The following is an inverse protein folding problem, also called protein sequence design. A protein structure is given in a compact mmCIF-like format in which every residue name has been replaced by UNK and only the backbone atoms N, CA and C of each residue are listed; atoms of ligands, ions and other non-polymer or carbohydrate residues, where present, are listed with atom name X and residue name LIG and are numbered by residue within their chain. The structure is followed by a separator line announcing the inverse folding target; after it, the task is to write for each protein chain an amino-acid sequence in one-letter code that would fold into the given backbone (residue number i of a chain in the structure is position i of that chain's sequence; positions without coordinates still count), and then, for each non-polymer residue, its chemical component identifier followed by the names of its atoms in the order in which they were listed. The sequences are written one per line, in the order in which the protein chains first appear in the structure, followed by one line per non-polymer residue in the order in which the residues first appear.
data_IF_613868901693
#
_entry.id   IF_613868901693
#
_cell.length_a   1.000
_cell.length_b   1.000
_cell.length_c   1.000
_cell.angle_alpha   90.00
_cell.angle_beta   90.00
_cell.angle_gamma   90.00
#
_symmetry.space_group_name_H-M   'P 1'
#
loop_
_entity.id
_entity.type
_entity.pdbx_description
1 polymer ?
#
# COMPACT_ATOMS: atom_id res chain seq x y z
N UNK A 1 0.09 1.15 -10.59
CA UNK A 1 -0.70 0.73 -9.92
C UNK A 1 -1.83 -0.87 -10.12
N UNK A 2 -2.12 -1.35 -9.54
CA UNK A 2 -2.92 -2.51 -10.03
C UNK A 2 -4.14 -2.81 -9.03
N UNK A 3 -4.43 -2.18 -8.02
CA UNK A 3 -6.06 -2.21 -7.33
C UNK A 3 -5.78 -1.18 -6.48
N UNK A 4 -7.18 -0.52 -6.48
CA UNK A 4 -7.70 0.68 -5.93
C UNK A 4 -8.79 0.63 -5.27
N UNK A 5 -9.38 0.78 -3.96
CA UNK A 5 -8.56 2.17 -3.36
C UNK A 5 -7.20 1.17 -2.03
N UNK A 6 -6.65 2.19 -1.36
CA UNK A 6 -5.49 1.54 -0.15
C UNK A 6 -5.87 0.17 0.38
N UNK A 7 -6.73 0.19 0.81
CA UNK A 7 -7.38 -1.15 1.58
C UNK A 7 -7.27 -2.40 0.73
N UNK A 8 -7.64 -2.08 -0.60
CA UNK A 8 -7.03 -3.32 -1.74
C UNK A 8 -5.81 -3.48 -2.37
N UNK A 9 -5.48 -2.18 -2.52
CA UNK A 9 -3.49 -1.74 -3.18
C UNK A 9 -2.75 -2.23 -1.95
N UNK A 10 -2.61 -1.82 -0.78
CA UNK A 10 -1.98 -2.85 0.15
C UNK A 10 -1.87 -4.26 0.02
N UNK A 11 -3.22 -5.06 0.32
CA UNK A 11 -3.25 -6.52 0.94
C UNK A 11 -2.79 -6.84 -0.69
N UNK A 12 -2.91 -6.18 -2.05
CA UNK A 12 -2.35 -6.76 -3.42
C UNK A 12 -1.17 -6.77 -3.78
N UNK A 13 -0.14 -5.41 -2.61
CA UNK A 13 1.22 -5.19 -3.23
C UNK A 13 1.83 -6.55 -2.56
N UNK A 14 1.19 -7.21 -1.42
CA UNK A 14 1.78 -8.20 -0.43
C UNK A 14 1.03 -9.33 -0.69
N UNK A 15 0.38 -9.50 -1.20
CA UNK A 15 -0.35 -10.73 -1.66
C UNK A 15 -0.91 -11.11 -3.55
N UNK A 16 -0.72 -10.41 -3.97
CA UNK A 16 -0.48 -10.77 -5.70
C UNK A 16 -2.03 -10.88 -6.28
N UNK A 17 -2.66 -10.66 -5.43
CA UNK A 17 -4.19 -11.23 -5.54
C UNK A 17 -5.34 -10.47 -6.03
N UNK A 18 -5.74 -10.31 -6.72
CA UNK A 18 -7.08 -10.02 -7.39
C UNK A 18 -8.26 -10.40 -7.06
N UNK A 19 -9.60 -9.85 -7.03
CA UNK A 19 -10.93 -10.26 -6.59
C UNK A 19 -11.40 -10.86 -7.44
N UNK A 20 -12.49 -11.46 -7.18
CA UNK A 20 -13.35 -12.97 -8.05
C UNK A 20 -14.39 -12.79 -8.49
N UNK A 21 -14.77 -12.66 -9.90
CA UNK A 21 -16.61 -12.17 -9.64
C UNK A 21 -17.28 -13.40 -8.51
N UNK A 22 -18.31 -12.07 -7.79
CA UNK A 22 -19.31 -12.74 -7.04
C UNK A 22 -18.70 -12.74 -5.83
N UNK A 23 -17.45 -13.03 -5.33
CA UNK A 23 -16.72 -12.92 -3.96
C UNK A 23 -17.44 -11.60 -3.46
N UNK A 24 -17.57 -12.13 -1.55
CA UNK A 24 -18.05 -10.91 -0.86
C UNK A 24 -16.65 -10.79 -0.45
N UNK A 25 -16.78 -9.23 0.41
CA UNK A 25 -15.71 -8.95 0.55
C UNK A 25 -14.77 -9.80 2.01
N UNK A 26 -15.92 -10.38 2.69
CA UNK A 26 -14.93 -11.78 3.57
C UNK A 26 -14.30 -12.60 3.34
N UNK A 27 -14.65 -12.86 1.79
CA UNK A 27 -14.11 -14.39 1.15
C UNK A 27 -13.55 -13.75 0.56
N UNK A 28 -13.27 -12.59 -0.21
CA UNK A 28 -11.74 -12.34 -0.56
C UNK A 28 -10.64 -12.13 -0.11
N UNK A 29 -10.49 -11.04 1.01
CA UNK A 29 -9.91 -11.13 2.12
C UNK A 29 -9.23 -12.08 3.05
N UNK A 30 -10.20 -13.74 3.20
CA UNK A 30 -10.08 -14.88 3.43
C UNK A 30 -8.77 -15.33 2.89
N UNK A 31 -9.51 -15.42 1.58
CA UNK A 31 -8.53 -16.04 0.25
C UNK A 31 -7.72 -15.61 0.07
N UNK A 32 -7.08 -14.53 0.25
CA UNK A 32 -5.66 -13.68 -0.05
C UNK A 32 -4.84 -13.82 0.57
N UNK A 33 -5.03 -13.86 2.19
CA UNK A 33 -4.48 -14.18 3.27
C UNK A 33 -4.20 -15.37 3.61
N UNK A 34 -5.04 -16.33 3.48
CA UNK A 34 -4.41 -17.40 3.47
C UNK A 34 -3.98 -18.60 2.67
N UNK A 35 -4.14 -17.96 1.06
CA UNK A 35 -3.66 -18.43 -0.30
C UNK A 35 -1.87 -17.69 -0.25
N UNK A 36 -1.74 -16.58 -0.05
CA UNK A 36 -0.40 -16.12 -0.32
C UNK A 36 0.36 -16.67 0.66
N UNK A 37 1.65 -16.80 -0.38
CA UNK A 37 2.66 -17.40 0.23
C UNK A 37 4.22 -16.43 0.08
N UNK A 38 3.90 -15.27 -0.65
CA UNK A 38 4.70 -14.26 0.07
C UNK A 38 5.39 -13.76 0.88
N UNK A 39 5.54 -13.43 1.87
CA UNK A 39 6.00 -13.46 3.22
C UNK A 39 6.91 -14.83 3.79
N UNK A 40 6.10 -15.69 3.14
CA UNK A 40 7.10 -16.94 3.73
C UNK A 40 8.08 -17.26 2.90
N UNK A 41 7.82 -16.94 1.59
CA UNK A 41 8.71 -16.92 0.75
C UNK A 41 10.39 -16.38 0.73
N UNK A 42 10.04 -14.87 1.21
CA UNK A 42 10.38 -13.95 1.97
C UNK A 42 11.58 -14.73 2.86
N UNK A 43 10.72 -15.08 4.44
CA UNK A 43 11.75 -15.65 4.95
C UNK A 43 12.17 -17.04 4.64
N UNK A 44 11.88 -17.92 3.86
CA UNK A 44 12.59 -18.83 3.29
C UNK A 44 13.46 -18.33 2.57
N UNK A 45 13.74 -17.28 1.96
CA UNK A 45 15.14 -16.30 1.33
C UNK A 45 16.44 -15.80 2.61
N UNK A 46 15.79 -16.11 3.92
CA UNK A 46 16.64 -15.63 5.28
C UNK A 46 16.54 -14.23 5.15
N UNK A 47 15.46 -13.89 5.08
CA UNK A 47 14.92 -12.55 5.49
C UNK A 47 14.15 -12.15 6.45
N UNK A 48 13.98 -11.43 7.72
CA UNK A 48 13.23 -10.98 8.35
C UNK A 48 12.23 -9.79 7.67
N UNK A 49 10.96 -10.23 8.05
CA UNK A 49 10.47 -9.46 7.32
C UNK A 49 9.79 -8.06 8.50
N UNK A 50 9.50 -6.67 8.26
CA UNK A 50 9.05 -6.08 8.77
C UNK A 50 7.61 -4.90 8.49
N UNK A 51 6.62 -5.05 8.38
CA UNK A 51 5.78 -4.29 7.72
C UNK A 51 4.94 -3.18 9.04
N UNK A 52 4.79 -2.42 7.85
CA UNK A 52 4.79 -1.06 8.96
C UNK A 52 3.54 -0.58 8.20
N UNK A 53 2.21 -0.69 8.81
CA UNK A 53 0.91 -0.40 7.96
C UNK A 53 0.25 -0.51 8.57
N UNK A 54 -1.34 0.10 9.13
CA UNK A 54 -2.87 -0.43 9.57
C UNK A 54 -3.63 -0.60 8.67
N UNK A 55 -3.14 -0.86 7.28
CA UNK A 55 -4.13 -1.57 5.99
C UNK A 55 -3.91 -2.86 5.80
N UNK A 56 -3.30 -3.99 6.61
CA UNK A 56 -3.26 -5.41 6.53
C UNK A 56 -4.15 -5.97 7.56
N UNK A 57 -4.72 -7.38 7.27
CA UNK A 57 -5.44 -8.10 8.53
C UNK A 57 -4.45 -8.44 9.37
N UNK A 58 -4.05 -8.08 10.50
CA UNK A 58 -3.10 -8.58 11.84
C UNK A 58 -2.98 -10.07 11.45
N UNK A 59 -3.96 -10.66 11.57
CA UNK A 59 -4.47 -12.21 11.85
C UNK A 59 -3.22 -12.72 10.81
N UNK A 60 -2.93 -12.22 9.26
CA UNK A 60 -1.91 -12.93 7.79
C UNK A 60 -0.27 -12.29 8.38
N UNK A 61 -0.69 -11.21 9.30
CA UNK A 61 1.34 -10.79 9.77
C UNK A 61 1.53 -11.45 10.88
N UNK A 62 0.98 -11.46 12.27
CA UNK A 62 1.22 -12.61 12.73
C UNK A 62 2.17 -13.24 13.21
N UNK A 63 2.08 -14.15 12.00
CA UNK A 63 2.14 -15.42 12.00
C UNK A 63 3.63 -15.56 10.98
N UNK A 64 4.02 -14.09 10.19
CA UNK A 64 4.77 -14.12 9.16
C UNK A 64 5.58 -13.09 9.36
N UNK A 65 5.79 -12.39 10.68
CA UNK A 65 6.54 -10.82 10.75
C UNK A 65 6.53 -10.92 12.28
N UNK A 66 8.09 -10.18 12.13
CA UNK A 66 8.24 -10.11 14.10
C UNK A 66 7.83 -8.27 14.09
N UNK A 67 7.37 -7.45 13.64
CA UNK A 67 6.70 -6.01 13.45
C UNK A 67 5.80 -5.68 12.59
N UNK A 68 4.51 -6.42 13.12
CA UNK A 68 3.66 -6.29 12.87
C UNK A 68 2.67 -6.01 14.19
N UNK A 69 2.03 -4.65 14.11
CA UNK A 69 1.35 -4.49 15.55
C UNK A 69 0.10 -4.60 15.35
N UNK A 70 -0.87 -5.04 15.73
CA UNK A 70 -2.42 -5.63 15.81
C UNK A 70 -2.98 -4.75 15.93
N UNK A 71 -3.95 -4.26 15.53
CA UNK A 71 -4.94 -3.07 15.74
C UNK A 71 -4.95 -3.91 17.10
N UNK A 72 -4.77 -3.87 18.09
CA UNK A 72 -5.11 -4.55 19.36
C UNK A 72 -6.09 -4.83 19.81
N UNK A 73 -6.35 -5.85 20.45
CA UNK A 73 -7.40 -6.32 21.14
C UNK A 73 -7.39 -5.87 22.85
N UNK A 74 -5.91 -5.41 23.22
CA UNK A 74 -5.30 -4.92 24.47
C UNK A 74 -6.03 -3.25 24.49
N UNK A 75 -6.01 -2.68 23.68
CA UNK A 75 -6.26 -0.98 24.21
C UNK A 75 -8.15 -1.66 24.75
N UNK A 76 -8.10 -0.93 25.72
CA UNK A 76 -9.77 -0.86 26.70
C UNK A 76 -10.64 -0.42 25.76
N UNK A 77 -11.72 -0.78 25.88
CA UNK A 77 -12.65 0.26 24.82
C UNK A 77 -13.26 1.36 26.26
N UNK A 78 -12.64 2.14 25.21
CA UNK A 78 -13.21 3.74 26.34
C UNK A 78 -15.26 3.86 25.43
N UNK A 79 -15.67 3.78 26.46
CA UNK A 79 -17.41 3.38 26.87
C UNK A 79 -17.81 4.85 26.17
N UNK A 80 -16.97 5.58 26.93
CA UNK A 80 -18.05 7.52 27.11
C UNK A 80 -17.16 7.77 25.69
N UNK A 81 -15.83 7.59 24.91
CA UNK A 81 -15.59 8.14 23.70
C UNK A 81 -16.35 7.10 22.31
N UNK A 82 -16.39 6.28 23.05
CA UNK A 82 -17.02 5.50 21.82
C UNK A 82 -18.58 5.90 21.94
N UNK A 83 -19.52 6.54 22.81
CA UNK A 83 -20.54 6.66 23.07
C UNK A 83 -20.67 7.97 21.96
N UNK A 84 -19.85 8.95 22.53
CA UNK A 84 -19.15 10.35 21.66
C UNK A 84 -19.40 10.61 20.26
N UNK A 85 -18.59 9.45 19.92
CA UNK A 85 -18.28 9.43 18.67
C UNK A 85 -19.32 8.42 17.44
N UNK A 86 -20.19 7.88 18.48
CA UNK A 86 -21.27 6.65 17.59
C UNK A 86 -22.51 7.85 17.83
N UNK A 87 -22.34 9.07 18.82
CA UNK A 87 -23.85 9.68 18.97
C UNK A 87 -22.99 10.59 17.09
N UNK A 88 -21.93 11.29 17.28
CA UNK A 88 -21.73 11.91 16.55
C UNK A 88 -21.54 11.44 14.89
N UNK A 89 -21.57 10.11 14.70
CA UNK A 89 -21.95 9.48 13.63
C UNK A 89 -23.41 9.79 13.48
N UNK A 90 -24.23 8.93 14.50
CA UNK A 90 -25.77 9.37 13.99
C UNK A 90 -25.98 10.53 13.54
N UNK A 91 -25.50 11.88 13.92
CA UNK A 91 -25.96 13.09 13.36
C UNK A 91 -25.50 13.40 12.20
N UNK A 92 -24.29 12.87 12.07
CA UNK A 92 -23.96 13.30 10.43
C UNK A 92 -24.76 12.49 9.87
N UNK A 93 -24.83 11.21 9.75
CA UNK A 93 -25.93 10.20 9.00
C UNK A 93 -27.39 11.03 9.05
N UNK A 94 -28.28 11.37 10.33
CA UNK A 94 -29.49 11.71 10.50
C UNK A 94 -29.73 13.10 10.38
N UNK A 95 -28.50 14.11 9.96
CA UNK A 95 -29.23 15.61 10.11
C UNK A 95 -29.49 15.82 8.17
N UNK A 96 -30.12 17.06 8.48
CA UNK A 96 -30.22 17.52 7.23
C UNK A 96 -29.10 17.63 6.18
N UNK A 97 -28.78 18.15 5.01
CA UNK A 97 -27.46 18.11 4.24
C UNK A 97 -26.25 19.38 4.69
N UNK A 98 -27.44 20.77 5.39
CA UNK A 98 -26.70 22.12 5.76
C UNK A 98 -26.07 22.11 6.96
N UNK A 99 -26.40 21.23 7.22
CA UNK A 99 -25.98 20.86 9.04
C UNK A 99 -25.01 19.73 9.30
N UNK A 100 -24.94 18.49 8.48
CA UNK A 100 -23.67 17.59 8.31
C UNK A 100 -22.36 17.67 7.99
N UNK A 101 -22.37 18.84 7.50
CA UNK A 101 -20.55 19.37 7.77
C UNK A 101 -19.76 19.98 9.33
N UNK A 102 -21.18 19.96 10.36
CA UNK A 102 -20.85 20.48 11.66
C UNK A 102 -20.39 18.85 12.62
N UNK A 103 -20.63 17.40 11.63
CA UNK A 103 -20.81 16.87 12.54
C UNK A 103 -19.66 15.47 11.48
N UNK A 104 -19.04 16.13 10.45
CA UNK A 104 -17.98 15.16 10.06
C UNK A 104 -17.13 14.80 10.88
N UNK A 105 -16.23 13.63 10.36
CA UNK A 105 -15.15 12.83 10.95
C UNK A 105 -14.37 12.02 10.23
N UNK A 106 -13.24 11.65 10.42
CA UNK A 106 -12.87 10.98 9.76
C UNK A 106 -12.46 9.36 10.76
N UNK A 107 -11.96 8.85 9.95
CA UNK A 107 -12.17 7.22 10.21
C UNK A 107 -11.37 6.58 11.37
N UNK A 108 -9.70 7.82 11.26
CA UNK A 108 -8.81 7.84 12.81
C UNK A 108 -9.52 8.31 13.94
N UNK A 109 -10.66 9.53 13.57
CA UNK A 109 -11.25 10.34 14.89
C UNK A 109 -12.16 8.69 15.53
N UNK A 110 -12.71 8.37 15.03
CA UNK A 110 -13.90 7.17 15.31
C UNK A 110 -12.89 5.92 16.80
N UNK A 111 -11.52 5.69 15.42
CA UNK A 111 -10.30 4.47 15.98
C UNK A 111 -10.00 5.31 17.48
N UNK A 112 -9.13 6.41 17.43
CA UNK A 112 -9.13 7.29 18.49
C UNK A 112 -10.02 7.78 19.54
N UNK A 113 -10.99 7.83 19.43
CA UNK A 113 -12.80 7.61 20.36
C UNK A 113 -12.81 6.38 21.27
N UNK A 114 -12.63 5.58 20.25
CA UNK A 114 -13.26 4.51 20.32
C UNK A 114 -12.29 3.67 21.38
N UNK A 115 -10.90 3.53 21.81
CA UNK A 115 -10.19 3.43 22.77
C UNK A 115 -9.63 4.04 23.45
N UNK A 116 -8.79 3.28 24.91
CA UNK A 116 -7.97 4.33 25.77
C UNK A 116 -6.68 4.31 25.40
N UNK A 117 -6.27 5.56 25.42
CA UNK A 117 -4.72 5.92 25.70
C UNK A 117 -4.09 5.65 26.53
N UNK A 118 -4.71 4.17 27.64
CA UNK A 118 -3.99 3.78 28.77
C UNK A 118 -2.76 2.46 28.44
N UNK A 119 -2.40 2.27 26.69
CA UNK A 119 -1.37 1.46 26.41
C UNK A 119 -0.39 2.52 26.14
N UNK A 120 -0.26 3.49 26.24
CA UNK A 120 0.99 4.17 26.06
C UNK A 120 2.86 4.07 27.03
N UNK A 121 2.10 3.15 27.47
CA UNK A 121 3.08 2.86 28.31
C UNK A 121 4.33 1.42 27.60
N UNK A 122 3.84 0.90 27.07
CA UNK A 122 4.43 -0.27 25.79
C UNK A 122 4.17 -0.43 24.55
N UNK A 123 5.74 0.15 23.85
CA UNK A 123 5.82 0.37 22.36
C UNK A 123 5.12 -0.68 22.13
N UNK A 124 5.45 -2.10 22.27
CA UNK A 124 5.53 -2.80 21.67
C UNK A 124 3.60 -3.77 21.65
N UNK A 125 3.31 -3.32 22.38
CA UNK A 125 1.72 -3.43 22.53
C UNK A 125 0.75 -2.17 21.93
N UNK A 126 1.35 -1.03 21.18
CA UNK A 126 0.73 0.16 20.52
C UNK A 126 0.23 -0.34 19.09
N UNK A 127 -0.75 0.07 18.51
CA UNK A 127 -0.73 -0.67 16.95
C UNK A 127 0.13 0.46 15.83
N UNK A 128 0.54 -0.14 15.09
CA UNK A 128 1.19 0.84 13.71
C UNK A 128 -0.71 1.91 13.18
N UNK A 129 -0.37 3.27 13.86
CA UNK A 129 -1.02 4.13 13.18
C UNK A 129 0.08 4.52 12.14
N UNK A 130 -0.52 5.06 10.81
CA UNK A 130 -0.05 5.80 10.27
C UNK A 130 -0.01 7.15 10.55
N UNK A 131 1.18 8.01 10.84
CA UNK A 131 1.26 9.29 11.12
C UNK A 131 3.10 9.56 10.63
N UNK A 132 2.57 10.31 9.45
CA UNK A 132 4.15 10.33 8.63
C UNK A 132 4.89 11.60 9.27
N UNK A 133 4.18 12.67 10.08
CA UNK A 133 5.40 13.57 10.96
C UNK A 133 5.78 12.80 12.64
N UNK A 134 5.41 11.79 13.36
CA UNK A 134 5.44 10.98 14.44
C UNK A 134 6.45 10.27 13.71
N UNK A 135 6.05 9.19 12.73
CA UNK A 135 7.19 8.78 12.09
C UNK A 135 8.26 9.01 11.91
N UNK A 136 9.00 10.50 11.28
CA UNK A 136 9.83 11.34 11.11
C UNK A 136 10.13 11.88 12.32
N UNK A 137 10.03 12.14 12.87
CA UNK A 137 10.09 12.67 14.32
C UNK A 137 10.87 11.03 15.03
N UNK A 138 10.23 10.41 14.96
CA UNK A 138 10.91 9.13 15.65
C UNK A 138 12.58 8.18 14.77
N UNK A 139 12.11 8.83 13.36
CA UNK A 139 13.36 8.67 12.32
C UNK A 139 14.18 9.63 12.75
N UNK A 140 14.18 10.65 13.12
CA UNK A 140 15.36 11.50 13.70
C UNK A 140 16.03 10.99 14.97
N UNK A 141 15.13 11.16 16.19
CA UNK A 141 14.97 10.77 17.48
C UNK A 141 16.14 9.66 17.52
N UNK A 142 16.12 8.68 17.49
CA UNK A 142 15.70 7.14 17.15
C UNK A 142 17.17 6.70 16.47
N UNK A 143 17.16 7.48 15.18
CA UNK A 143 17.62 6.42 13.70
C UNK A 143 17.73 5.33 13.80
N UNK A 144 18.09 4.57 12.70
CA UNK A 144 18.14 3.62 12.37
C UNK A 144 19.25 2.29 12.89
N UNK A 145 19.06 1.82 12.73
CA UNK A 145 20.11 0.50 13.47
C UNK A 145 19.92 -0.73 13.07
N UNK A 146 21.34 -1.28 12.80
CA UNK A 146 21.67 -2.76 12.46
C UNK A 146 21.55 -3.45 13.66
N UNK A 147 20.30 -4.61 14.25
CA UNK A 147 19.90 -5.16 15.26
C UNK A 147 20.21 -6.26 15.05
N UNK A 148 20.57 -7.05 14.07
CA UNK A 148 20.81 -8.59 13.77
C UNK A 148 21.69 -8.46 12.21
N UNK A 149 22.25 -9.85 12.58
CA UNK A 149 23.40 -10.51 11.22
C UNK A 149 22.03 -10.54 9.97
N UNK A 150 20.96 -11.02 10.05
CA UNK A 150 20.07 -11.06 9.04
C UNK A 150 19.73 -10.13 8.08
N UNK A 151 19.28 -10.97 7.13
CA UNK A 151 18.92 -9.61 6.01
C UNK A 151 17.48 -9.52 6.42
N UNK A 152 17.08 -8.37 5.63
CA UNK A 152 15.61 -7.53 6.19
C UNK A 152 15.09 -7.17 4.96
N UNK A 153 13.56 -7.68 5.27
CA UNK A 153 12.56 -6.85 4.51
C UNK A 153 12.01 -5.90 4.94
N UNK A 154 11.56 -5.02 4.45
CA UNK A 154 10.77 -3.57 5.22
C UNK A 154 9.96 -2.81 4.11
N UNK A 155 8.45 -3.43 4.74
CA UNK A 155 7.64 -2.44 3.86
C UNK A 155 6.85 -1.16 4.67
N UNK A 156 6.92 0.05 4.36
CA UNK A 156 6.64 0.68 5.47
C UNK A 156 5.54 1.67 4.41
N UNK A 157 4.60 1.82 4.88
CA UNK A 157 3.55 2.39 4.38
C UNK A 157 3.42 3.83 4.92
N UNK A 158 3.36 5.13 4.20
CA UNK A 158 3.23 6.40 4.55
C UNK A 158 1.81 6.76 4.45
N UNK A 159 1.26 7.78 4.83
CA UNK A 159 0.33 8.57 4.45
C UNK A 159 0.26 9.40 3.59
N UNK A 160 1.59 9.56 2.98
CA UNK A 160 1.85 10.02 1.90
C UNK A 160 1.19 11.33 1.57
N UNK A 161 1.00 11.57 -0.17
CA UNK A 161 -0.04 12.46 -0.73
C UNK A 161 -1.58 12.79 -0.40
N UNK A 162 -1.78 11.52 0.65
CA UNK A 162 -3.27 11.72 0.81
C UNK A 162 -3.62 13.15 1.94
N UNK A 163 -5.27 13.00 1.46
CA UNK A 163 -5.91 13.88 2.06
C UNK A 163 -6.47 13.59 3.63
N UNK A 164 -6.59 14.01 5.02
CA UNK A 164 -6.06 15.65 4.60
C UNK A 164 -4.54 15.78 4.38
N UNK A 165 -4.00 17.04 4.29
CA UNK A 165 -2.83 17.21 3.88
C UNK A 165 -2.75 18.32 4.97
N UNK A 166 -1.64 17.43 6.27
CA UNK A 166 -1.49 18.38 7.78
C UNK A 166 0.21 17.98 7.69
N UNK A 167 0.76 18.10 6.88
CA UNK A 167 2.60 18.04 7.05
C UNK A 167 2.99 18.78 6.05
N UNK A 168 3.77 19.20 6.61
CA UNK A 168 4.50 20.79 6.13
C UNK A 168 5.93 20.60 4.91
N UNK A 169 6.13 20.99 4.06
CA UNK A 169 7.31 20.17 3.01
C UNK A 169 8.78 19.94 3.68
N UNK A 170 9.01 20.12 5.29
CA UNK A 170 10.08 19.57 6.09
C UNK A 170 9.39 18.30 6.85
N UNK A 171 8.43 17.92 6.36
CA UNK A 171 7.68 16.47 7.00
C UNK A 171 6.99 16.95 8.58
N UNK A 172 7.09 18.04 8.74
CA UNK A 172 6.68 18.55 10.15
C UNK A 172 4.90 18.47 10.08
N UNK A 173 4.24 18.10 11.37
CA UNK A 173 2.85 18.30 11.69
C UNK A 173 2.36 19.68 11.25
N UNK A 174 1.18 20.40 10.32
CA UNK A 174 0.79 21.17 10.53
C UNK A 174 -0.73 21.45 10.97
N UNK A 175 -1.22 21.47 11.95
CA UNK A 175 -2.29 21.18 12.31
C UNK A 175 -3.46 22.51 11.89
N UNK A 176 -3.44 23.58 10.79
CA UNK A 176 -4.28 24.75 10.29
C UNK A 176 -4.29 24.02 8.53
N UNK A 177 -3.33 23.03 8.35
CA UNK A 177 -3.45 22.19 6.87
C UNK A 177 -2.73 23.02 6.45
N UNK A 178 -2.13 22.41 5.03
CA UNK A 178 -1.13 22.47 3.57
C UNK A 178 -1.37 22.48 2.33
N UNK A 179 -0.56 22.76 1.68
CA UNK A 179 -0.98 22.09 0.07
C UNK A 179 -0.67 20.62 0.05
N UNK A 180 -1.08 20.10 -1.13
CA UNK A 180 -0.77 18.70 -1.48
C UNK A 180 0.56 18.98 -2.15
N UNK A 181 1.11 19.58 -2.64
CA UNK A 181 2.90 19.97 -3.08
C UNK A 181 3.41 20.12 -1.48
N UNK A 182 3.14 20.51 -0.87
CA UNK A 182 4.22 20.91 0.57
C UNK A 182 4.00 19.37 0.95
N UNK A 183 2.68 18.93 1.30
CA UNK A 183 2.34 17.64 1.64
C UNK A 183 3.48 16.13 1.20
N UNK A 184 3.50 16.41 -0.11
CA UNK A 184 4.15 15.41 -0.82
C UNK A 184 5.88 15.83 -1.09
N UNK A 185 6.28 17.25 -0.88
CA UNK A 185 7.85 17.46 -0.50
C UNK A 185 7.99 16.73 1.07
N UNK A 186 7.21 17.40 1.73
CA UNK A 186 7.59 16.40 3.32
C UNK A 186 7.58 14.82 2.80
N UNK A 187 6.88 14.49 2.36
CA UNK A 187 7.22 12.90 1.82
C UNK A 187 8.35 12.42 1.83
N UNK A 188 9.07 12.96 0.98
CA UNK A 188 10.33 12.63 -0.36
C UNK A 188 11.01 13.35 0.71
N UNK A 189 11.02 13.89 1.71
CA UNK A 189 11.66 14.56 2.77
C UNK A 189 12.05 13.30 3.80
N UNK A 190 11.09 12.83 4.59
CA UNK A 190 10.95 11.60 5.16
C UNK A 190 11.94 10.48 4.58
N UNK A 191 11.63 10.23 3.01
CA UNK A 191 12.32 9.17 2.08
C UNK A 191 13.80 9.42 2.38
N UNK A 192 14.06 10.99 1.75
CA UNK A 192 15.19 11.29 1.88
C UNK A 192 16.25 11.21 2.95
N UNK A 193 15.69 11.47 4.67
CA UNK A 193 15.85 11.25 5.52
C UNK A 193 16.52 9.50 6.19
N UNK A 194 15.50 8.86 5.15
CA UNK A 194 15.54 7.61 5.66
C UNK A 194 16.84 7.07 4.89
N UNK A 195 17.05 7.39 3.28
CA UNK A 195 18.12 7.07 2.76
C UNK A 195 19.26 7.34 3.07
N UNK A 196 19.41 8.65 3.75
CA UNK A 196 20.51 9.09 4.30
C UNK A 196 21.33 8.44 5.50
N UNK A 197 20.28 7.84 6.68
CA UNK A 197 20.80 6.75 7.66
C UNK A 197 20.92 5.44 6.97
N UNK A 198 20.68 4.74 6.09
CA UNK A 198 21.12 3.88 5.36
C UNK A 198 22.21 4.23 4.60
N UNK A 199 22.55 5.23 4.23
CA UNK A 199 24.01 5.72 3.72
C UNK A 199 24.98 5.53 4.95
N UNK A 200 24.17 6.55 6.15
CA UNK A 200 25.86 6.11 7.21
C UNK A 200 25.64 4.99 8.02
N UNK A 201 24.93 4.03 8.14
CA UNK A 201 25.12 2.91 8.46
C UNK A 201 25.45 1.85 7.30
N UNK A 202 26.46 2.50 6.02
CA UNK A 202 26.86 1.60 5.07
C UNK A 202 26.21 0.78 4.24
N UNK A 203 24.70 0.53 4.61
CA UNK A 203 23.72 -0.72 3.87
C UNK A 203 23.30 -0.01 3.01
N UNK A 204 23.24 0.73 2.28
CA UNK A 204 22.80 2.06 1.08
C UNK A 204 22.76 1.05 -0.02
N UNK A 205 24.16 1.00 -0.85
CA UNK A 205 24.29 0.02 -1.27
C UNK A 205 24.29 -1.29 -2.09
N UNK A 206 23.84 -2.01 -0.73
CA UNK A 206 23.91 -3.26 -0.89
C UNK A 206 21.74 -3.59 -0.58
N UNK A 207 21.34 -2.21 -0.50
CA UNK A 207 19.95 -2.52 -0.18
C UNK A 207 19.34 -2.69 -1.46
N UNK A 208 17.97 -3.16 -2.15
CA UNK A 208 17.28 -3.26 -2.67
C UNK A 208 16.18 -1.85 -2.56
N UNK A 209 16.19 -0.93 -3.11
CA UNK A 209 14.77 -0.11 -2.96
C UNK A 209 13.80 0.16 -3.65
N UNK A 210 12.86 0.12 -3.37
CA UNK A 210 11.39 0.22 -4.52
C UNK A 210 11.14 1.27 -3.28
N UNK A 211 10.46 2.59 -4.24
CA UNK A 211 9.29 3.71 -3.93
C UNK A 211 8.13 3.24 -4.74
N UNK A 212 7.16 3.26 -4.12
CA UNK A 212 5.58 3.50 -5.10
C UNK A 212 4.93 4.17 -4.19
N UNK A 213 3.32 4.16 -4.72
CA UNK A 213 2.38 4.37 -4.04
C UNK A 213 1.36 3.16 -4.32
N UNK A 214 0.57 2.87 -3.30
CA UNK A 214 -0.34 2.03 -3.14
C UNK A 214 -1.42 2.19 -4.35
N UNK A 215 -1.55 3.09 -4.83
CA UNK A 215 -2.53 3.54 -5.57
C UNK A 215 -1.99 5.08 -6.56
N UNK A 216 -3.01 5.36 -8.02
CA UNK A 216 -2.76 7.22 -8.27
C UNK A 216 -3.83 7.94 -7.57
N UNK A 217 -3.72 8.89 -8.09
CA UNK A 217 -5.07 9.83 -7.83
C UNK A 217 -5.99 8.89 -7.80
N UNK A 218 -7.44 9.57 -7.13
CA UNK A 218 -8.56 8.78 -7.80
C UNK A 218 -9.51 9.54 -6.36
N UNK A 219 -10.54 9.91 -7.18
CA UNK A 219 -12.03 10.35 -6.76
C UNK A 219 -13.38 9.62 -6.53
N UNK A 220 -13.64 9.55 -5.45
CA UNK A 220 -14.77 8.66 -4.96
C UNK A 220 -16.18 8.98 -6.26
N UNK A 221 -16.25 8.00 -7.22
CA UNK A 221 -17.06 8.07 -8.21
C UNK A 221 -17.36 7.06 -8.66
N UNK A 222 -18.82 6.66 -8.46
CA UNK A 222 -19.12 5.38 -8.73
C UNK A 222 -19.28 5.27 -10.80
N UNK A 223 -18.64 6.40 -11.18
CA UNK A 223 -18.28 6.08 -13.00
C UNK A 223 -16.77 5.50 -13.48
N UNK A 224 -16.69 5.13 -14.46
CA UNK A 224 -15.70 4.83 -14.75
C UNK A 224 -14.59 5.70 -14.97
N UNK A 225 -13.06 5.64 -14.93
CA UNK A 225 -12.01 7.00 -15.39
C UNK A 225 -12.32 7.39 -16.07
N UNK A 226 -11.90 8.63 -16.37
CA UNK A 226 -11.56 9.46 -17.23
C UNK A 226 -10.42 10.36 -17.56
N UNK A 227 -9.42 9.72 -16.72
CA UNK A 227 -8.31 9.97 -16.93
C UNK A 227 -7.31 8.79 -16.44
N UNK A 228 -6.17 8.86 -16.70
CA UNK A 228 -4.92 7.79 -16.29
C UNK A 228 -4.18 8.11 -15.10
N UNK A 229 -4.65 7.23 -14.14
CA UNK A 229 -4.09 6.95 -12.50
C UNK A 229 -3.28 5.59 -12.04
N UNK A 230 -1.91 6.39 -12.19
CA UNK A 230 -0.68 5.68 -11.90
C UNK A 230 0.05 6.12 -10.96
N UNK A 231 0.63 4.95 -9.77
CA UNK A 231 1.59 5.29 -8.71
C UNK A 231 2.87 5.48 -10.00
N UNK A 232 3.74 6.28 -8.94
CA UNK A 232 4.85 6.06 -9.39
C UNK A 232 6.08 5.02 -9.11
N UNK A 233 6.96 4.22 -9.70
CA UNK A 233 7.72 3.64 -9.54
C UNK A 233 9.05 3.60 -9.32
N UNK A 234 9.82 3.67 -8.55
CA UNK A 234 11.58 4.08 -8.49
C UNK A 234 12.20 2.48 -8.36
N UNK A 235 12.97 2.44 -8.81
CA UNK A 235 13.56 1.71 -7.91
C UNK A 235 15.49 1.28 -7.93
N UNK A 236 15.90 1.20 -7.13
CA UNK A 236 17.29 1.50 -6.86
C UNK A 236 17.60 -0.09 -6.89
N UNK A 237 18.54 -0.62 -7.70
CA UNK A 237 18.93 -2.23 -7.33
C UNK A 237 20.14 -2.43 -6.38
N UNK A 238 20.30 -3.27 -5.52
CA UNK A 238 20.93 -3.95 -4.94
C UNK A 238 22.60 -3.64 -6.02
N UNK A 239 23.68 -2.62 -5.14
CA UNK A 239 25.00 -2.96 -5.95
C UNK A 239 26.03 -3.41 -4.66
N UNK A 240 27.40 -3.69 -5.73
CA UNK A 240 28.32 -3.76 -4.43
C UNK A 240 28.90 -2.59 -3.62
N UNK A 241 29.43 -2.68 -2.62
CA UNK A 241 29.73 -1.45 -1.86
C UNK A 241 30.82 -0.49 -2.46
N UNK A 242 30.55 1.05 -2.86
CA UNK A 242 31.43 1.99 -3.30
C UNK A 242 31.37 1.91 -4.82
N UNK A 243 30.11 0.94 -5.75
CA UNK A 243 30.19 1.15 -6.58
C UNK A 243 29.85 2.19 -7.67
N UNK A 244 30.25 3.16 -8.72
CA UNK A 244 29.82 4.32 -9.08
C UNK A 244 28.34 4.57 -9.57
N UNK A 245 27.76 5.61 -8.50
CA UNK A 245 25.98 5.49 -9.00
C UNK A 245 26.08 5.67 -9.70
N UNK A 246 25.00 4.70 -10.51
CA UNK A 246 24.60 5.41 -12.18
C UNK A 246 23.02 6.30 -11.70
N UNK A 247 23.27 7.49 -12.85
CA UNK A 247 22.51 8.50 -12.71
C UNK A 247 20.75 7.60 -12.91
N UNK A 248 19.91 8.36 -12.44
CA UNK A 248 18.68 7.82 -12.13
C UNK A 248 17.64 7.87 -13.97
N UNK A 249 17.67 6.53 -14.42
CA UNK A 249 17.20 6.69 -15.74
C UNK A 249 15.62 6.41 -15.81
N UNK A 250 14.86 6.80 -17.21
CA UNK A 250 13.73 6.65 -17.40
C UNK A 250 13.94 5.23 -18.04
N UNK A 251 12.83 4.15 -17.21
CA UNK A 251 12.85 3.05 -18.19
C UNK A 251 11.14 2.94 -18.92
N UNK A 252 11.31 2.82 -19.90
CA UNK A 252 9.76 2.29 -20.88
C UNK A 252 9.31 0.93 -20.85
N UNK A 253 10.23 0.37 -19.81
CA UNK A 253 9.46 -1.00 -19.78
C UNK A 253 8.05 -0.90 -18.80
N UNK A 254 7.25 -2.22 -19.50
CA UNK A 254 5.90 -1.75 -18.83
C UNK A 254 6.18 -2.53 -17.35
N UNK A 255 5.55 -1.77 -16.55
CA UNK A 255 5.72 -2.86 -15.34
C UNK A 255 4.36 -2.15 -14.30
N UNK A 256 3.93 -3.57 -13.48
CA UNK A 256 2.80 -3.05 -12.39
C UNK A 256 3.06 -3.37 -11.19
N UNK A 257 2.32 -2.93 -10.24
CA UNK A 257 2.33 -3.59 -8.86
C UNK A 257 2.40 -5.47 -8.60
N UNK A 258 1.60 -6.08 -9.79
CA UNK A 258 1.97 -7.58 -9.78
C UNK A 258 3.39 -8.09 -10.34
N UNK A 259 4.73 -7.49 -10.65
CA UNK A 259 5.81 -7.53 -10.92
C UNK A 259 6.59 -6.88 -9.65
N UNK A 260 6.24 -6.68 -8.65
CA UNK A 260 7.18 -6.40 -7.78
C UNK A 260 7.46 -7.44 -6.80
N UNK A 261 6.02 -8.18 -6.57
CA UNK A 261 6.40 -9.62 -5.26
C UNK A 261 7.72 -10.52 -6.37
N UNK A 262 7.64 -11.00 -7.57
CA UNK A 262 8.79 -11.44 -8.10
C UNK A 262 9.70 -10.50 -8.46
N UNK A 263 9.72 -9.78 -8.38
CA UNK A 263 11.40 -8.62 -8.60
C UNK A 263 11.54 -8.80 -7.29
N UNK A 264 10.82 -8.48 -5.77
CA UNK A 264 11.68 -8.71 -4.83
C UNK A 264 12.08 -9.53 -4.66
N UNK A 265 11.60 -11.24 -4.66
CA UNK A 265 12.01 -12.25 -4.47
C UNK A 265 13.42 -12.59 -5.73
N UNK A 266 13.22 -12.16 -6.52
CA UNK A 266 14.92 -12.20 -7.87
C UNK A 266 15.84 -11.70 -6.70
N UNK A 267 15.49 -10.21 -6.32
CA UNK A 267 16.65 -9.63 -5.73
C UNK A 267 16.84 -10.62 -4.41
N UNK A 268 16.46 -11.43 -4.11
CA UNK A 268 16.86 -12.07 -2.66
C UNK A 268 17.01 -13.10 -3.05
N UNK A 269 17.63 -13.74 -4.29
CA UNK A 269 18.14 -14.47 -4.57
C UNK A 269 17.34 -16.24 -4.86
N UNK A 270 15.98 -16.00 -4.58
CA UNK A 270 14.87 -17.29 -5.23
C UNK A 270 15.42 -17.66 -6.41
N UNK A 271 15.10 -19.07 -5.92
CA UNK A 271 15.09 -19.70 -7.30
C UNK A 271 13.99 -19.52 -8.52
N UNK A 272 14.12 -20.19 -9.74
CA UNK A 272 13.36 -19.83 -10.55
C UNK A 272 11.99 -20.57 -10.46
N UNK A 273 12.22 -21.77 -9.54
CA UNK A 273 10.73 -22.71 -8.81
C UNK A 273 9.74 -21.88 -8.10
N UNK A 274 10.51 -20.98 -6.99
CA UNK A 274 9.83 -19.99 -6.29
C UNK A 274 9.23 -19.14 -7.19
N UNK A 275 10.03 -18.14 -8.34
CA UNK A 275 9.61 -17.49 -8.79
C UNK A 275 8.46 -17.87 -10.33
N UNK A 276 7.96 -19.29 -10.39
CA UNK A 276 7.38 -19.52 -11.42
C UNK A 276 5.85 -19.79 -10.27
N UNK A 277 5.77 -19.84 -9.48
CA UNK A 277 4.68 -19.47 -8.27
C UNK A 277 4.11 -17.86 -8.95
N UNK A 278 4.39 -16.92 -8.96
CA UNK A 278 4.54 -15.41 -9.31
C UNK A 278 3.98 -15.35 -11.17
N UNK A 279 3.65 -16.36 -11.94
CA UNK A 279 3.23 -16.44 -12.66
C UNK A 279 3.99 -15.22 -13.82
N UNK A 280 3.41 -15.15 -15.10
CA UNK A 280 4.49 -14.13 -15.87
C UNK A 280 4.64 -12.52 -15.07
N UNK A 281 6.26 -12.06 -15.24
CA UNK A 281 6.27 -11.16 -14.35
C UNK A 281 7.24 -10.49 -15.45
N UNK A 282 7.17 -8.71 -15.05
CA UNK A 282 8.67 -8.15 -15.75
C UNK A 282 9.58 -8.22 -14.52
N UNK A 283 10.59 -7.83 -14.53
CA UNK A 283 11.44 -7.65 -13.49
C UNK A 283 11.55 -6.00 -13.72
N UNK A 284 11.34 -5.32 -12.64
CA UNK A 284 11.33 -4.09 -12.93
C UNK A 284 12.47 -3.22 -12.32
N UNK A 285 13.50 -4.42 -12.27
CA UNK A 285 15.67 -3.94 -12.31
C UNK A 285 15.86 -4.26 -13.79
N UNK A 286 15.35 -4.98 -14.45
CA UNK A 286 16.02 -5.49 -15.92
C UNK A 286 14.77 -4.55 -16.63
N UNK A 287 15.73 -3.82 -17.82
CA UNK A 287 15.91 -2.84 -18.86
C UNK A 287 15.04 -4.45 -20.08
N UNK A 288 14.07 -4.80 -20.42
CA UNK A 288 13.51 -5.68 -21.64
C UNK A 288 13.39 -4.86 -22.79
N UNK A 289 14.04 -4.96 -23.93
CA UNK A 289 14.35 -4.17 -25.04
C UNK A 289 12.86 -4.53 -25.82
N UNK A 290 11.63 -5.26 -25.00
CA UNK A 290 10.23 -5.71 -25.43
C UNK A 290 9.37 -5.08 -25.46
N UNK A 291 8.79 -4.12 -25.67
CA UNK A 291 8.06 -3.12 -24.45
C UNK A 291 6.36 -3.48 -25.43
N UNK A 292 6.62 -5.03 -26.67
CA UNK A 292 5.36 -4.08 -27.34
C UNK A 292 4.13 -5.05 -26.95
N UNK A 293 3.93 -5.63 -25.96
CA UNK A 293 2.23 -6.35 -26.02
C UNK A 293 2.40 -7.35 -24.33
N UNK A 294 2.72 -6.25 -23.31
CA UNK A 294 2.23 -6.90 -21.95
C UNK A 294 1.13 -5.96 -21.08
N UNK A 295 -0.04 -6.79 -21.78
CA UNK A 295 -1.42 -6.91 -20.95
C UNK A 295 -1.15 -6.12 -19.28
N UNK A 296 -1.57 -5.07 -18.97
CA UNK A 296 -1.69 -4.58 -17.70
C UNK A 296 -3.21 -4.47 -17.19
N UNK A 297 -3.15 -5.12 -15.97
CA UNK A 297 -4.56 -5.03 -15.54
C UNK A 297 -4.06 -4.29 -14.07
N UNK A 298 -5.46 -3.33 -14.14
CA UNK A 298 -5.73 -2.12 -13.20
C UNK A 298 -7.30 -2.55 -13.08
N UNK A 299 -7.93 -2.54 -11.39
CA UNK A 299 -8.63 -3.10 -10.98
C UNK A 299 -9.22 -1.86 -9.89
N UNK A 300 -10.46 -1.40 -9.91
CA UNK A 300 -10.79 -0.05 -9.04
C UNK A 300 -12.36 -1.00 -8.83
N UNK A 301 -12.31 -0.37 -7.04
CA UNK A 301 -13.30 -0.76 -6.18
C UNK A 301 -14.13 0.18 -6.14
N UNK A 302 -15.36 0.06 -6.90
CA UNK A 302 -16.42 0.96 -6.21
C UNK A 302 -17.54 0.82 -5.24
N UNK A 303 -18.23 1.72 -4.69
CA UNK A 303 -19.07 1.22 -3.81
C UNK A 303 -20.27 1.99 -4.36
N UNK A 304 -21.48 1.23 -4.46
CA UNK A 304 -22.99 1.28 -4.90
C UNK A 304 -23.72 1.47 -3.47
N UNK A 305 -23.41 1.27 -1.99
CA UNK A 305 -23.70 1.17 -1.12
C UNK A 305 -25.26 0.55 -0.70
N UNK A 306 -25.26 -0.57 -1.70
CA UNK A 306 -25.93 -2.10 -1.71
C UNK A 306 -25.73 -3.29 -1.77
N UNK A 307 -24.17 -2.94 -2.39
CA UNK A 307 -23.06 -4.33 -2.18
C UNK A 307 -21.60 -4.19 -1.67
N UNK A 308 -21.05 -5.35 -1.45
CA UNK A 308 -19.58 -4.86 -0.88
C UNK A 308 -18.84 -4.14 -1.35
N UNK A 309 -18.93 -4.36 -3.53
CA UNK A 309 -18.01 -3.85 -4.20
C UNK A 309 -18.16 -3.87 -5.65
N UNK A 310 -18.26 -3.27 -6.51
CA UNK A 310 -18.27 -3.45 -7.72
C UNK A 310 -16.50 -3.05 -8.25
N UNK A 311 -16.80 -3.88 -9.14
CA UNK A 311 -15.07 -4.09 -9.74
C UNK A 311 -15.07 -3.24 -11.31
N UNK A 312 -14.45 -2.86 -11.48
CA UNK A 312 -13.95 -1.80 -12.84
C UNK A 312 -12.59 -2.64 -12.88
N UNK A 313 -12.86 -2.98 -13.92
CA UNK A 313 -11.23 -3.96 -14.53
C UNK A 313 -10.44 -2.60 -16.05
N UNK A 314 -9.61 -2.28 -15.98
CA UNK A 314 -9.13 -1.58 -16.89
C UNK A 314 -7.51 -3.15 -17.49
N UNK A 315 -8.00 -2.77 -19.27
CA UNK A 315 -6.62 -3.27 -20.00
C UNK A 315 -5.82 -2.26 -20.22
N UNK A 316 -4.77 -2.21 -19.77
CA UNK A 316 -3.70 -1.26 -20.50
C UNK A 316 -2.39 -1.86 -21.52
N UNK A 317 -2.40 -1.42 -22.49
CA UNK A 317 -1.59 -1.64 -23.66
C UNK A 317 -0.86 -0.45 -24.28
N UNK A 318 0.27 -0.48 -23.71
CA UNK A 318 1.25 1.08 -24.00
C UNK A 318 1.38 1.65 -23.05
N UNK A 319 1.81 2.86 -23.32
CA UNK A 319 1.94 4.16 -22.26
C UNK A 319 0.63 4.42 -21.60
N UNK A 320 1.05 4.34 -20.11
CA UNK A 320 0.13 4.29 -18.64
C UNK A 320 -0.52 5.85 -18.70
N UNK A 321 0.55 6.76 -19.52
CA UNK A 321 0.15 8.25 -19.44
C UNK A 321 -0.48 8.31 -20.24
N UNK A 322 -1.24 7.79 -21.39
CA UNK A 322 -2.20 8.05 -21.95
C UNK A 322 -3.29 7.30 -22.06
N UNK A 323 -4.52 7.88 -21.64
CA UNK A 323 -5.71 7.25 -21.23
C UNK A 323 -6.42 6.47 -22.60
N UNK A 324 -6.36 6.93 -24.12
CA UNK A 324 -6.62 5.92 -24.86
C UNK A 324 -5.72 4.79 -24.97
N UNK A 325 -4.62 4.36 -24.53
CA UNK A 325 -4.58 2.92 -24.02
C UNK A 325 -5.37 2.46 -23.05
N UNK A 326 -6.26 2.64 -21.81
CA UNK A 326 -7.34 2.20 -20.99
C UNK A 326 -7.87 1.67 -21.88
N UNK A 327 -8.40 0.73 -21.70
CA UNK A 327 -9.38 -0.07 -22.24
C UNK A 327 -10.12 -0.74 -20.92
N UNK A 328 -11.58 -0.02 -20.45
CA UNK A 328 -12.45 -0.98 -19.57
C UNK A 328 -13.14 -2.42 -20.29
N UNK A 329 -12.13 -3.20 -19.64
CA UNK A 329 -12.40 -4.39 -19.90
C UNK A 329 -14.24 -4.39 -19.99
N UNK A 330 -15.07 -4.62 -21.52
CA UNK A 330 -16.48 -5.35 -21.97
C UNK A 330 -17.18 -6.18 -21.07
N UNK A 331 -16.01 -7.31 -20.09
CA UNK A 331 -16.59 -7.23 -19.30
C UNK A 331 -17.04 -7.07 -17.88
N UNK A 332 -18.49 -6.23 -18.29
CA UNK A 332 -18.96 -6.09 -16.99
C UNK A 332 -19.28 -6.98 -15.61
N UNK A 333 -18.45 -6.56 -14.74
CA UNK A 333 -18.15 -7.62 -13.45
C UNK A 333 -19.35 -7.97 -13.23
N UNK A 334 -20.56 -7.23 -13.13
CA UNK A 334 -21.93 -7.29 -13.19
C UNK A 334 -22.44 -8.82 -14.27
N UNK A 335 -21.22 -9.28 -15.29
CA UNK A 335 -22.13 -10.16 -15.86
C UNK A 335 -21.22 -11.70 -15.35
N UNK A 336 -21.42 -12.17 -13.89
CA UNK A 336 -20.90 -13.32 -13.23
C UNK A 336 -20.27 -14.35 -14.49
N UNK A 337 -20.86 -14.57 -15.46
CA UNK A 337 -20.05 -15.65 -16.49
C UNK A 337 -19.12 -15.13 -16.93
N UNK A 338 -19.02 -14.05 -17.57
CA UNK A 338 -17.89 -13.53 -17.98
C UNK A 338 -16.95 -13.64 -16.51
N UNK A 339 -17.03 -13.46 -16.26
CA UNK A 339 -16.04 -13.58 -14.64
C UNK A 339 -15.54 -15.03 -14.24
N UNK A 340 -16.39 -15.26 -14.11
CA UNK A 340 -15.85 -17.14 -14.12
C UNK A 340 -15.14 -17.68 -14.99
N UNK A 341 -15.62 -17.41 -16.22
CA UNK A 341 -14.93 -17.87 -17.33
C UNK A 341 -13.11 -17.37 -17.60
N UNK A 342 -13.46 -16.10 -17.35
CA UNK A 342 -12.06 -15.51 -17.07
C UNK A 342 -11.05 -15.97 -15.67
N UNK A 343 -11.54 -16.36 -14.99
CA UNK A 343 -11.20 -17.17 -13.60
C UNK A 343 -10.69 -18.52 -13.81
N UNK A 344 -11.25 -19.01 -14.80
CA UNK A 344 -10.55 -20.20 -15.23
C UNK A 344 -9.64 -20.80 -15.82
N UNK A 345 -9.55 -19.19 -16.60
CA UNK A 345 -8.46 -18.90 -17.68
C UNK A 345 -6.85 -18.85 -17.07
N UNK A 346 -6.76 -17.82 -15.76
CA UNK A 346 -5.93 -17.48 -15.03
C UNK A 346 -5.65 -18.39 -14.03
#
# INVERSE_FOLDING_TARGET
GSMIPTRYGIPFLLTGSYPKAGETWNDFFGRIYSGSTFLDDVSAQGYSAGIYTDSLSPDYAKTRTINVHPLDASKALDKRGTLEILYQCSLYRDMPWTLKPFFWYYTDQINNAMFSSEAENDPSSTPYVMNDPAYYQKLRERGLSINSEDASFRFIHLVGTHTPYTMDAQGNLNEEGTSLEDQTLGTFHILSEYLRQLKQLGVYDQSTIIVTADHGEWYLTDEPLTEPTSPIIFVKPAQDAGADAAPCAISQEPASHKDLQATMLKGMGASQDVLDHYGEFNVALEDRHDPADRLRTYCMLTHDGKRDYDLLEYQIVGDVSDFNNWHLDGNDWRNEEAWKQRDAER
#
